data_IF_469489104218
#
_entry.id   IF_469489104218
#
_cell.length_a   1.000
_cell.length_b   1.000
_cell.length_c   1.000
_cell.angle_alpha   90.00
_cell.angle_beta   90.00
_cell.angle_gamma   90.00
#
_symmetry.space_group_name_H-M   'P 1'
#
loop_
_entity.id
_entity.type
_entity.pdbx_description
1 polymer ?
#
# COMPACT_ATOMS: atom_id res chain seq x y z
N UNK A 1 -20.74 42.10 -1.63
CA UNK A 1 -20.21 41.25 -0.89
C UNK A 1 -20.27 39.26 -0.90
N UNK A 2 -20.28 39.20 -2.17
CA UNK A 2 -20.87 37.60 -2.37
C UNK A 2 -19.56 36.75 -1.33
N UNK A 3 -19.75 35.74 -0.56
CA UNK A 3 -18.96 34.80 -0.32
C UNK A 3 -18.91 33.73 -1.40
N UNK A 4 -17.92 33.34 -1.53
CA UNK A 4 -17.45 32.43 -2.43
C UNK A 4 -17.25 31.12 -1.33
N UNK A 5 -18.22 30.63 -1.54
CA UNK A 5 -18.30 29.39 -0.77
C UNK A 5 -17.08 28.43 -1.56
N UNK A 6 -16.00 27.93 -0.93
CA UNK A 6 -15.07 26.87 -1.66
C UNK A 6 -15.65 25.58 -1.27
N UNK A 7 -16.04 24.94 -2.63
CA UNK A 7 -16.61 23.44 -2.64
C UNK A 7 -15.52 22.71 -2.77
N UNK A 8 -15.16 22.32 -1.17
CA UNK A 8 -14.55 21.03 -0.60
C UNK A 8 -14.49 20.31 -1.30
N UNK A 9 -13.45 20.16 -2.44
CA UNK A 9 -13.74 18.55 -3.16
C UNK A 9 -13.57 18.06 -2.44
N UNK A 10 -14.57 16.84 -2.80
CA UNK A 10 -14.42 15.45 -2.20
C UNK A 10 -13.68 14.66 -2.63
N UNK A 11 -12.32 14.60 -1.76
CA UNK A 11 -11.24 13.67 -2.06
C UNK A 11 -11.91 12.21 -1.71
N UNK A 12 -12.32 11.58 -2.87
CA UNK A 12 -12.26 9.69 -2.49
C UNK A 12 -11.40 8.99 -2.63
N UNK A 13 -11.43 9.20 -0.84
CA UNK A 13 -10.41 7.93 -0.55
C UNK A 13 -10.76 6.76 -0.76
N UNK A 14 -9.79 6.10 -1.30
CA UNK A 14 -9.68 4.93 -2.08
C UNK A 14 -10.71 3.39 -0.82
N UNK A 15 -11.25 3.61 -1.36
CA UNK A 15 -13.07 2.63 -0.41
C UNK A 15 -11.86 0.77 -0.28
N UNK A 16 -10.82 0.55 1.05
CA UNK A 16 -11.22 -0.50 1.13
C UNK A 16 -12.39 -1.36 1.47
N UNK A 17 -12.87 -1.15 1.29
CA UNK A 17 -14.72 -1.99 1.91
C UNK A 17 -14.62 -2.46 3.06
N UNK A 18 -14.13 -1.85 3.74
CA UNK A 18 -14.48 -2.18 5.15
C UNK A 18 -15.46 -1.58 5.47
N UNK A 19 -16.64 -1.71 6.31
CA UNK A 19 -17.61 -1.37 7.15
C UNK A 19 -17.37 -0.07 7.54
N UNK A 20 -17.37 1.24 7.03
CA UNK A 20 -16.89 2.27 7.30
C UNK A 20 -18.18 3.32 6.75
N UNK A 21 -18.27 4.16 7.67
CA UNK A 21 -19.22 5.31 7.32
C UNK A 21 -18.15 6.14 6.80
N UNK A 22 -17.76 6.83 5.38
CA UNK A 22 -16.52 7.81 5.11
C UNK A 22 -17.01 9.23 5.87
N UNK A 23 -17.85 9.87 6.60
CA UNK A 23 -17.90 10.71 7.37
C UNK A 23 -17.46 10.51 8.81
N UNK A 24 -17.15 8.99 9.06
CA UNK A 24 -16.40 8.59 10.57
C UNK A 24 -14.81 8.96 10.60
N UNK A 25 -14.41 8.37 9.30
CA UNK A 25 -12.95 8.65 8.93
C UNK A 25 -12.06 9.88 9.15
N UNK A 26 -13.10 10.84 8.93
CA UNK A 26 -12.88 12.58 8.68
C UNK A 26 -11.85 13.17 9.58
N UNK A 27 -12.37 12.61 10.99
CA UNK A 27 -12.02 13.44 12.32
C UNK A 27 -10.75 12.34 13.26
N UNK A 28 -10.45 11.44 12.36
CA UNK A 28 -9.73 10.56 13.63
C UNK A 28 -8.57 9.98 12.89
N UNK A 29 -7.39 10.11 13.56
CA UNK A 29 -5.46 10.10 12.76
C UNK A 29 -5.74 8.38 13.26
N UNK A 30 -6.80 7.53 13.85
CA UNK A 30 -6.22 6.17 14.16
C UNK A 30 -7.48 5.26 13.83
N UNK A 31 -7.67 3.98 13.32
CA UNK A 31 -8.71 2.79 13.78
C UNK A 31 -7.81 1.68 13.42
N UNK A 32 -9.42 0.82 14.75
CA UNK A 32 -8.99 -0.38 14.70
C UNK A 32 -10.39 -1.22 14.27
N UNK A 33 -9.78 -2.15 13.36
CA UNK A 33 -10.98 -3.81 13.67
C UNK A 33 -10.14 -4.50 13.83
N UNK A 34 -11.69 -5.01 14.63
CA UNK A 34 -10.78 -6.59 15.19
C UNK A 34 -11.66 -7.84 14.48
N UNK A 35 -11.43 -9.01 14.83
CA UNK A 35 -11.90 -9.96 14.37
C UNK A 35 -12.91 -9.88 12.80
N UNK A 36 -12.13 -9.59 11.54
CA UNK A 36 -12.41 -9.39 10.51
C UNK A 36 -12.15 -10.50 10.14
N UNK A 37 -13.45 -10.75 9.35
CA UNK A 37 -13.87 -12.51 8.34
C UNK A 37 -13.06 -12.16 6.96
N UNK A 38 -13.73 -13.39 6.58
CA UNK A 38 -13.58 -12.98 4.86
C UNK A 38 -15.15 -12.62 4.23
N UNK A 39 -16.11 -12.90 4.95
CA UNK A 39 -17.61 -12.42 4.72
C UNK A 39 -17.44 -10.46 5.15
N UNK A 40 -16.79 -10.21 5.48
CA UNK A 40 -16.49 -8.80 5.75
C UNK A 40 -16.46 -8.03 4.80
N UNK A 41 -15.02 -8.71 4.17
CA UNK A 41 -14.27 -7.89 3.42
C UNK A 41 -14.46 -7.92 1.99
N UNK A 42 -14.84 -7.05 1.16
CA UNK A 42 -15.76 -6.96 -0.26
C UNK A 42 -14.56 -7.52 -1.04
N UNK A 43 -15.14 -7.81 -2.41
CA UNK A 43 -14.84 -8.60 -3.44
C UNK A 43 -14.05 -7.21 -4.36
N UNK A 44 -12.79 -7.39 -3.97
CA UNK A 44 -11.79 -5.99 -5.12
C UNK A 44 -11.75 -6.84 -6.23
N UNK A 45 -12.10 -6.85 -7.37
CA UNK A 45 -11.37 -7.25 -8.27
C UNK A 45 -10.88 -5.74 -8.95
N UNK A 46 -10.79 -4.39 -8.55
CA UNK A 46 -9.86 -3.70 -9.44
C UNK A 46 -9.14 -3.41 -8.43
N UNK A 47 -7.43 -2.68 -8.80
CA UNK A 47 -6.74 -2.21 -7.76
C UNK A 47 -7.24 -0.70 -6.98
N UNK A 48 -7.05 -0.49 -5.62
CA UNK A 48 -7.14 0.62 -5.05
C UNK A 48 -5.72 1.27 -4.25
N UNK A 49 -5.61 2.49 -4.68
CA UNK A 49 -4.67 3.38 -4.23
C UNK A 49 -5.21 3.67 -2.42
N UNK A 50 -4.52 3.33 -2.01
CA UNK A 50 -4.89 3.37 -0.24
C UNK A 50 -4.44 5.41 0.18
N UNK A 51 -5.19 5.81 1.07
CA UNK A 51 -4.83 7.45 1.21
C UNK A 51 -4.42 6.92 3.16
N UNK A 52 -4.23 5.76 3.22
CA UNK A 52 -3.68 5.82 4.68
C UNK A 52 -3.28 4.22 4.50
N UNK A 53 -2.02 4.20 5.73
CA UNK A 53 -1.51 3.11 6.16
C UNK A 53 -2.36 2.12 6.32
N UNK A 54 -2.53 0.85 6.53
CA UNK A 54 -2.56 -0.33 7.28
C UNK A 54 -1.80 -1.53 7.71
N UNK A 55 -1.70 -1.94 8.52
CA UNK A 55 -1.42 -2.70 9.30
C UNK A 55 -2.64 -4.08 9.57
N UNK A 56 -1.71 -5.25 9.14
CA UNK A 56 -2.90 -6.35 9.20
C UNK A 56 -2.37 -7.53 10.05
N UNK A 57 -3.07 -7.75 11.67
CA UNK A 57 -2.26 -9.28 11.93
C UNK A 57 -3.13 -10.23 11.57
N UNK A 58 -3.50 -10.97 10.41
CA UNK A 58 -3.78 -12.21 9.97
C UNK A 58 -3.30 -13.47 11.54
N UNK A 59 -4.94 -13.92 11.59
CA UNK A 59 -4.41 -14.85 12.64
C UNK A 59 -4.26 -15.95 12.26
N UNK A 60 -5.44 -16.58 11.39
CA UNK A 60 -5.50 -17.57 10.29
C UNK A 60 -6.10 -17.25 8.83
N UNK A 61 -5.85 -18.37 8.07
CA UNK A 61 -6.45 -18.08 7.19
C UNK A 61 -5.17 -18.15 6.08
N UNK A 62 -6.02 -18.16 4.37
CA UNK A 62 -5.12 -17.69 3.33
C UNK A 62 -5.19 -16.64 2.25
N UNK A 63 -4.51 -15.97 2.85
CA UNK A 63 -4.51 -14.37 2.54
C UNK A 63 -3.77 -13.98 1.18
N UNK A 64 -4.69 -13.74 -0.08
CA UNK A 64 -3.85 -13.61 -1.29
C UNK A 64 -3.98 -12.11 -1.95
N UNK A 65 -3.05 -11.50 -1.96
CA UNK A 65 -3.03 -9.79 -2.36
C UNK A 65 -2.21 -9.53 -3.24
N UNK A 66 -2.31 -8.54 -4.07
CA UNK A 66 -1.17 -7.85 -5.21
C UNK A 66 -0.64 -6.26 -4.04
N UNK A 67 0.44 -6.32 -3.99
CA UNK A 67 0.95 -4.45 -3.39
C UNK A 67 1.66 -4.16 -4.51
N UNK A 68 1.29 -2.92 -5.08
CA UNK A 68 2.14 -2.39 -6.24
C UNK A 68 2.43 -2.90 -7.33
N UNK A 69 1.75 -4.41 -7.77
CA UNK A 69 1.59 -4.92 -8.62
C UNK A 69 2.59 -6.58 -8.57
N UNK A 70 2.93 -6.91 -6.98
CA UNK A 70 3.19 -7.49 -6.62
C UNK A 70 2.77 -8.63 -5.52
N UNK A 71 2.42 -9.67 -6.20
CA UNK A 71 1.56 -10.83 -5.77
C UNK A 71 2.40 -11.56 -4.19
N UNK A 72 1.61 -11.38 -3.29
CA UNK A 72 1.40 -12.06 -2.06
C UNK A 72 0.85 -12.95 -1.50
N UNK A 73 1.31 -14.06 -1.11
CA UNK A 73 0.37 -15.58 -1.19
C UNK A 73 0.65 -16.62 0.16
N UNK A 74 0.26 -15.93 1.38
CA UNK A 74 0.64 -16.66 2.57
C UNK A 74 -0.69 -17.57 3.23
N UNK A 75 -0.06 -18.31 4.60
CA UNK A 75 -1.10 -18.21 5.12
C UNK A 75 -0.74 -17.97 6.69
N UNK A 76 -1.80 -17.18 7.66
CA UNK A 76 -1.46 -17.09 9.37
C UNK A 76 -0.70 -17.99 9.94
N UNK A 77 -0.38 -17.27 11.14
CA UNK A 77 0.15 -16.37 11.73
C UNK A 77 1.04 -15.12 10.91
N UNK A 78 0.57 -14.18 10.49
CA UNK A 78 1.22 -13.32 9.61
C UNK A 78 1.12 -11.57 9.96
N UNK A 79 1.91 -10.50 9.89
CA UNK A 79 1.62 -9.50 9.74
C UNK A 79 1.81 -9.10 8.48
N UNK A 80 0.94 -8.11 8.22
CA UNK A 80 1.18 -7.52 6.53
C UNK A 80 1.19 -6.16 6.68
N UNK A 81 2.24 -5.12 6.25
CA UNK A 81 1.83 -3.57 6.21
C UNK A 81 2.25 -2.97 4.93
N UNK A 82 1.04 -2.42 4.49
CA UNK A 82 1.17 -1.36 3.51
C UNK A 82 0.81 0.15 3.50
N UNK A 83 1.24 0.92 2.95
CA UNK A 83 1.71 2.25 3.52
C UNK A 83 0.62 3.06 2.51
N UNK A 84 0.61 4.35 3.11
CA UNK A 84 -0.16 5.17 2.35
C UNK A 84 0.44 5.50 0.79
N UNK A 85 -0.39 5.51 0.21
CA UNK A 85 0.29 5.63 -1.60
C UNK A 85 0.39 4.77 -2.02
N UNK A 86 0.69 3.54 -1.27
CA UNK A 86 0.39 1.81 -2.17
C UNK A 86 -0.93 1.66 -2.52
N UNK A 87 -0.89 0.99 -3.96
CA UNK A 87 -1.73 -0.17 -4.45
C UNK A 87 -2.31 -1.27 -4.52
N UNK A 88 -3.40 -1.55 -3.73
CA UNK A 88 -3.69 -2.68 -3.29
C UNK A 88 -4.62 -3.06 -3.70
N UNK A 89 -4.59 -4.81 -4.26
CA UNK A 89 -5.85 -5.61 -4.50
C UNK A 89 -5.69 -6.95 -4.56
N UNK A 90 -7.19 -6.98 -3.72
CA UNK A 90 -7.64 -8.20 -2.56
C UNK A 90 -7.66 -9.25 -4.30
N UNK A 91 -6.93 -10.41 -4.15
CA UNK A 91 -7.28 -11.53 -4.98
C UNK A 91 -7.77 -12.80 -4.62
N UNK A 92 -7.43 -13.18 -3.36
CA UNK A 92 -8.50 -14.59 -3.00
C UNK A 92 -8.06 -14.86 -1.21
N UNK A 93 -9.31 -14.49 -0.78
CA UNK A 93 -9.04 -14.73 0.82
C UNK A 93 -9.91 -16.07 0.92
N UNK A 94 -9.57 -17.23 2.37
CA UNK A 94 -9.82 -18.50 2.61
C UNK A 94 -11.20 -18.35 3.41
N UNK A 95 -12.20 -19.09 3.96
CA UNK A 95 -13.10 -18.94 4.28
C UNK A 95 -12.91 -18.81 5.92
N UNK A 96 -11.71 -19.62 6.02
CA UNK A 96 -11.12 -19.53 8.19
C UNK A 96 -10.30 -18.29 8.33
N UNK A 97 -10.40 -17.05 6.83
CA UNK A 97 -9.64 -16.07 7.38
C UNK A 97 -9.81 -15.25 8.74
N UNK A 98 -9.27 -15.27 9.46
CA UNK A 98 -9.31 -13.71 10.67
C UNK A 98 -8.33 -13.13 11.11
N UNK A 99 -8.83 -11.66 11.15
CA UNK A 99 -7.35 -10.78 11.48
C UNK A 99 -8.15 -9.62 12.08
N UNK A 100 -7.24 -8.86 12.57
CA UNK A 100 -7.32 -7.41 12.80
C UNK A 100 -6.50 -6.66 12.22
N UNK A 101 -7.23 -5.05 11.70
CA UNK A 101 -6.72 -4.11 11.10
C UNK A 101 -6.84 -2.79 11.83
N UNK A 102 -5.24 -2.31 11.64
CA UNK A 102 -4.77 -0.84 12.27
C UNK A 102 -4.87 -0.23 11.05
N UNK A 103 -5.86 0.95 11.10
CA UNK A 103 -5.62 2.14 9.73
C UNK A 103 -5.33 3.38 10.99
N UNK A 104 -4.17 4.20 9.31
CA UNK A 104 -3.31 5.16 10.35
C UNK A 104 -3.75 6.00 8.93
N UNK A 105 -3.95 7.81 9.78
CA UNK A 105 -3.29 8.84 8.37
C UNK A 105 -1.98 8.85 8.30
N UNK A 106 -1.63 9.60 7.55
CA UNK A 106 -0.15 9.28 7.01
C UNK A 106 0.39 10.50 8.30
N UNK A 107 -0.12 11.56 8.68
CA UNK A 107 0.11 12.14 9.40
C UNK A 107 0.29 11.21 10.80
N UNK A 108 -0.39 10.45 11.55
CA UNK A 108 -0.27 9.99 12.29
C UNK A 108 1.10 9.10 12.37
N UNK A 109 1.03 8.36 11.25
CA UNK A 109 2.33 7.84 10.96
C UNK A 109 3.63 8.12 11.29
N UNK A 110 3.71 9.39 10.52
CA UNK A 110 4.83 10.49 10.49
C UNK A 110 5.20 10.73 12.05
N UNK A 111 3.89 10.87 12.80
CA UNK A 111 4.18 11.59 14.10
C UNK A 111 4.85 10.46 15.12
N UNK A 112 4.34 9.21 14.78
CA UNK A 112 4.77 7.71 15.68
C UNK A 112 6.49 7.67 15.38
N UNK A 113 6.52 7.54 14.13
CA UNK A 113 7.84 7.53 13.55
C UNK A 113 9.03 8.49 14.02
N UNK A 114 8.91 9.75 14.30
CA UNK A 114 9.36 10.81 14.94
C UNK A 114 9.65 10.31 16.50
N UNK A 115 8.90 9.77 17.33
CA UNK A 115 9.22 9.52 18.24
C UNK A 115 9.72 7.92 18.43
N UNK A 116 10.02 7.07 17.29
CA UNK A 116 10.79 5.97 17.65
C UNK A 116 11.92 5.91 17.12
N UNK A 117 12.24 7.39 16.20
CA UNK A 117 14.06 7.30 16.04
C UNK A 117 14.62 6.07 15.19
N UNK A 118 13.80 5.40 14.23
CA UNK A 118 14.20 4.07 14.43
C UNK A 118 13.83 4.39 12.43
N UNK A 119 14.77 4.68 11.87
CA UNK A 119 14.61 4.50 10.19
C UNK A 119 14.94 3.41 9.47
N UNK A 120 15.61 2.54 10.55
CA UNK A 120 16.54 1.53 9.68
C UNK A 120 15.35 0.31 9.39
N UNK A 121 13.99 0.15 10.91
CA UNK A 121 13.09 -0.65 10.63
C UNK A 121 12.07 -0.59 9.71
N UNK A 122 12.24 0.57 9.61
CA UNK A 122 11.14 1.58 8.27
C UNK A 122 11.11 0.92 7.18
N UNK A 123 12.56 0.77 6.51
CA UNK A 123 13.21 0.32 5.29
C UNK A 123 13.07 -0.95 5.44
N UNK A 124 12.88 -1.88 6.33
CA UNK A 124 12.84 -3.39 6.33
C UNK A 124 10.87 -3.44 5.74
N UNK A 125 10.47 -3.32 6.71
CA UNK A 125 8.97 -3.09 6.78
C UNK A 125 8.52 -2.77 5.40
N UNK A 126 9.17 -1.66 4.60
CA UNK A 126 9.15 -1.16 3.34
C UNK A 126 8.91 -2.11 2.32
N UNK A 127 10.02 -3.15 2.11
CA UNK A 127 10.80 -3.94 1.28
C UNK A 127 10.29 -5.14 1.38
N UNK A 128 9.74 -5.52 2.57
CA UNK A 128 8.41 -6.89 2.67
C UNK A 128 7.60 -6.13 3.54
N UNK A 129 5.86 -6.08 2.65
CA UNK A 129 4.36 -6.07 3.39
C UNK A 129 4.54 -7.18 4.10
N UNK A 130 4.71 -8.00 4.01
CA UNK A 130 4.03 -10.01 4.42
C UNK A 130 5.43 -10.15 5.77
N UNK A 131 5.33 -10.44 6.90
CA UNK A 131 6.43 -11.19 7.82
C UNK A 131 5.47 -12.22 8.43
N UNK A 132 6.03 -13.49 8.72
CA UNK A 132 5.31 -14.65 9.34
C UNK A 132 5.85 -13.80 10.94
N UNK A 133 4.58 -14.30 11.77
CA UNK A 133 5.03 -14.02 13.44
C UNK A 133 5.33 -15.34 13.96
N UNK A 134 6.65 -15.28 14.50
CA UNK A 134 6.47 -16.46 15.53
C UNK A 134 5.68 -16.83 16.66
N UNK A 135 5.67 -17.87 16.87
CA UNK A 135 4.66 -18.41 17.94
C UNK A 135 4.64 -17.63 19.11
N UNK A 136 5.82 -17.70 19.73
CA UNK A 136 6.15 -16.75 20.96
C UNK A 136 6.08 -15.42 20.71
N UNK A 137 5.33 -14.69 19.52
CA UNK A 137 5.00 -13.64 19.24
C UNK A 137 3.26 -13.27 19.58
N UNK A 138 3.30 -14.56 18.84
CA UNK A 138 1.27 -13.95 18.38
C UNK A 138 0.72 -13.74 19.56
N UNK A 139 0.61 -14.00 21.04
CA UNK A 139 0.02 -13.60 21.80
C UNK A 139 0.43 -12.18 22.55
N UNK A 140 1.61 -11.71 21.74
CA UNK A 140 1.91 -10.45 22.30
C UNK A 140 1.46 -9.42 21.51
N UNK A 141 0.79 -9.84 19.95
CA UNK A 141 -0.13 -8.88 18.74
C UNK A 141 -1.66 -8.77 19.33
N UNK A 142 -1.97 -10.14 20.25
CA UNK A 142 -3.38 -10.40 20.53
C UNK A 142 -3.40 -9.37 21.95
N UNK A 143 -2.42 -9.02 22.95
CA UNK A 143 -2.74 -8.30 23.85
C UNK A 143 -2.97 -6.78 23.36
N UNK A 144 -1.94 -6.60 22.44
CA UNK A 144 -1.56 -5.00 21.69
C UNK A 144 -2.97 -5.02 21.31
N UNK A 145 -3.26 -5.54 20.19
CA UNK A 145 -4.63 -5.17 19.47
C UNK A 145 -6.11 -4.79 20.60
N UNK A 146 -6.34 -6.08 21.48
CA UNK A 146 -6.71 -5.64 22.61
C UNK A 146 -6.94 -4.58 23.16
N UNK A 147 -5.65 -4.50 24.14
CA UNK A 147 -5.56 -2.68 24.82
C UNK A 147 -5.72 -1.99 24.13
N UNK A 148 -5.38 -2.14 22.55
CA UNK A 148 -5.71 -0.83 21.68
C UNK A 148 -7.08 -0.34 21.21
N UNK A 149 -8.32 -1.46 21.67
CA UNK A 149 -9.64 -1.38 21.55
C UNK A 149 -9.82 -0.81 22.90
N UNK A 150 -9.74 -1.35 23.80
CA UNK A 150 -10.33 -0.91 25.18
C UNK A 150 -9.55 0.61 25.27
N UNK A 151 -8.16 1.35 24.81
CA UNK A 151 -8.04 2.62 24.69
C UNK A 151 -8.78 3.02 24.01
N UNK A 152 -9.49 2.71 22.75
CA UNK A 152 -10.19 3.64 21.56
C UNK A 152 -11.17 3.73 21.86
N UNK A 153 -11.97 3.06 22.62
CA UNK A 153 -13.21 3.16 23.57
C UNK A 153 -13.20 4.09 24.64
N UNK A 154 -12.34 4.76 24.97
CA UNK A 154 -12.51 5.81 26.13
C UNK A 154 -12.21 7.14 26.01
N UNK A 155 -13.58 8.08 26.22
CA UNK A 155 -13.52 9.38 25.59
C UNK A 155 -13.13 10.69 26.76
N UNK A 156 -12.64 10.01 28.13
CA UNK A 156 -12.28 10.38 29.51
C UNK A 156 -11.55 11.94 28.66
N UNK A 157 -10.33 11.63 28.10
CA UNK A 157 -9.30 12.58 28.13
C UNK A 157 -8.54 12.37 26.91
N UNK A 158 -8.90 13.45 25.59
CA UNK A 158 -8.67 13.04 23.74
C UNK A 158 -6.96 12.82 24.04
N UNK A 159 -6.11 14.15 24.82
CA UNK A 159 -4.74 13.89 25.04
C UNK A 159 -3.97 13.10 25.52
N UNK A 160 -4.55 12.17 26.36
CA UNK A 160 -3.80 11.44 27.24
C UNK A 160 -4.54 10.22 26.76
N UNK A 161 -5.74 9.79 25.52
CA UNK A 161 -6.07 8.77 25.19
C UNK A 161 -4.76 8.94 23.96
N UNK A 162 -4.55 9.61 23.21
CA UNK A 162 -3.47 10.37 21.90
C UNK A 162 -2.22 9.36 22.65
N UNK A 163 -1.79 9.58 23.97
CA UNK A 163 -0.17 9.42 23.84
C UNK A 163 -0.44 7.86 24.18
N UNK A 164 -1.38 6.95 25.02
CA UNK A 164 -1.43 6.01 25.17
C UNK A 164 -1.80 5.03 23.57
N UNK A 165 -2.21 5.59 22.56
CA UNK A 165 -2.39 5.18 21.44
C UNK A 165 -1.00 4.83 21.04
N UNK A 166 -0.16 5.97 20.76
CA UNK A 166 0.86 6.09 20.20
C UNK A 166 1.66 4.89 20.65
N UNK A 167 1.52 5.06 22.26
CA UNK A 167 2.66 4.01 23.00
C UNK A 167 2.88 2.72 23.00
N UNK A 168 1.26 1.87 22.52
CA UNK A 168 1.15 0.95 22.30
C UNK A 168 0.95 0.93 20.92
N UNK A 169 1.04 1.20 20.10
CA UNK A 169 1.71 1.69 18.52
C UNK A 169 3.14 1.83 18.56
N UNK A 170 3.76 2.72 19.22
CA UNK A 170 5.30 2.06 19.24
C UNK A 170 5.81 0.77 19.42
N UNK A 171 4.84 0.40 20.27
CA UNK A 171 5.28 -1.34 21.02
C UNK A 171 5.00 -2.35 20.07
N UNK A 172 3.96 -2.11 18.81
CA UNK A 172 3.47 -2.87 17.95
C UNK A 172 4.07 -3.05 16.80
N UNK A 173 4.93 -1.96 16.59
CA UNK A 173 5.72 -1.58 15.43
C UNK A 173 7.35 -2.54 16.07
N UNK A 174 7.59 -2.18 17.16
CA UNK A 174 8.71 -2.94 17.52
C UNK A 174 8.68 -4.83 17.64
N UNK A 175 7.53 -5.49 17.90
CA UNK A 175 7.46 -7.11 17.67
C UNK A 175 7.36 -6.68 15.98
N UNK A 176 6.86 -6.05 15.40
CA UNK A 176 6.40 -6.22 13.87
C UNK A 176 7.93 -6.54 13.39
N UNK A 177 8.32 -5.42 13.91
CA UNK A 177 10.18 -5.34 13.35
C UNK A 177 10.80 -6.74 13.77
N UNK A 178 10.64 -7.28 14.65
CA UNK A 178 11.40 -8.76 14.82
C UNK A 178 10.92 -9.79 14.02
N UNK A 179 9.50 -9.76 13.58
CA UNK A 179 9.39 -10.43 12.40
C UNK A 179 10.02 -9.86 11.21
N UNK A 180 10.50 -8.48 10.60
CA UNK A 180 11.60 -8.42 9.81
C UNK A 180 12.57 -9.06 9.50
N UNK A 181 13.30 -8.85 10.92
CA UNK A 181 14.45 -9.02 11.49
C UNK A 181 15.15 -10.81 10.62
N UNK A 182 13.86 -11.66 11.04
CA UNK A 182 14.56 -12.47 10.45
C UNK A 182 14.44 -13.03 8.90
N UNK A 183 13.82 -12.04 8.06
CA UNK A 183 13.54 -11.47 6.56
C UNK A 183 14.78 -11.36 5.83
N UNK A 184 15.72 -10.10 6.58
CA UNK A 184 16.78 -10.06 6.34
C UNK A 184 17.93 -11.11 6.63
N UNK A 185 17.91 -11.82 7.19
CA UNK A 185 19.08 -12.84 7.64
C UNK A 185 19.90 -13.50 6.00
N UNK A 186 19.59 -12.86 5.10
CA UNK A 186 19.96 -13.83 3.65
C UNK A 186 20.02 -12.30 2.66
N UNK A 187 21.13 -11.60 2.75
CA UNK A 187 21.59 -10.93 1.63
C UNK A 187 21.84 -11.26 -0.19
N UNK A 188 20.70 -11.45 -0.47
CA UNK A 188 21.08 -11.44 -1.85
C UNK A 188 21.12 -10.20 -2.90
N UNK A 189 22.39 -10.00 -3.49
CA UNK A 189 22.59 -8.53 -4.14
C UNK A 189 21.48 -8.20 -5.75
N UNK A 190 21.30 -9.28 -5.97
CA UNK A 190 20.74 -9.56 -6.94
C UNK A 190 18.76 -9.04 -6.42
N UNK A 191 18.64 -9.76 -5.58
CA UNK A 191 17.30 -9.26 -4.45
C UNK A 191 17.12 -7.87 -4.28
N UNK A 192 18.14 -7.37 -3.63
CA UNK A 192 18.37 -5.94 -3.34
C UNK A 192 18.56 -4.95 -4.96
N UNK A 193 19.14 -5.50 -5.87
CA UNK A 193 19.12 -4.62 -6.75
C UNK A 193 17.43 -4.73 -7.68
N UNK A 194 16.84 -5.51 -7.71
CA UNK A 194 15.63 -5.33 -8.37
C UNK A 194 14.66 -5.10 -7.39
N UNK A 195 14.80 -4.92 -5.69
CA UNK A 195 13.90 -3.90 -5.14
C UNK A 195 13.83 -2.46 -5.01
N UNK A 196 15.36 -2.40 -5.03
CA UNK A 196 15.85 -0.95 -5.39
C UNK A 196 15.21 -0.35 -6.69
N UNK A 197 15.49 -0.99 -8.27
CA UNK A 197 14.41 -0.74 -9.57
C UNK A 197 13.42 -0.38 -9.30
N UNK A 198 12.35 -1.64 -8.15
CA UNK A 198 11.35 -1.30 -8.56
C UNK A 198 10.87 -0.41 -7.52
N UNK A 199 11.51 0.10 -6.50
CA UNK A 199 11.49 1.41 -5.87
C UNK A 199 11.42 2.73 -6.39
N UNK A 200 12.47 2.75 -7.17
CA UNK A 200 13.17 3.91 -8.02
C UNK A 200 11.45 4.25 -8.93
N UNK A 201 11.34 2.80 -10.25
CA UNK A 201 10.07 3.14 -10.75
C UNK A 201 8.85 3.62 -10.26
N UNK A 202 8.17 3.28 -9.11
CA UNK A 202 7.31 3.37 -8.49
C UNK A 202 7.58 4.89 -8.06
N UNK A 203 8.80 5.47 -7.81
CA UNK A 203 8.45 6.81 -7.64
C UNK A 203 8.83 8.08 -8.76
N UNK A 204 9.29 7.22 -9.80
CA UNK A 204 9.83 7.88 -11.09
C UNK A 204 8.88 7.76 -12.35
N UNK A 205 8.25 6.05 -12.19
CA UNK A 205 7.51 6.08 -13.84
C UNK A 205 6.36 7.03 -14.62
N UNK A 206 5.90 8.34 -13.72
CA UNK A 206 5.51 9.31 -14.44
C UNK A 206 6.53 10.02 -15.39
N UNK A 207 7.67 10.50 -14.87
CA UNK A 207 8.50 11.23 -15.75
C UNK A 207 9.96 10.64 -16.48
N UNK A 208 9.78 9.02 -16.35
CA UNK A 208 11.02 8.84 -16.67
C UNK A 208 10.44 7.38 -17.17
N UNK A 209 10.58 6.84 -18.54
CA UNK A 209 10.19 5.76 -18.94
C UNK A 209 11.32 4.88 -19.61
N UNK A 210 12.19 5.62 -19.49
CA UNK A 210 13.50 4.50 -20.45
C UNK A 210 14.36 3.65 -19.22
N UNK A 211 14.40 2.81 -19.53
CA UNK A 211 15.38 1.69 -18.79
C UNK A 211 16.85 2.65 -18.06
N UNK A 212 17.51 3.18 -19.41
CA UNK A 212 18.63 3.96 -19.33
C UNK A 212 18.84 4.71 -18.06
N UNK A 213 18.11 5.50 -18.01
CA UNK A 213 17.51 6.38 -17.08
C UNK A 213 18.07 5.36 -15.36
N UNK A 214 17.14 4.70 -15.04
CA UNK A 214 16.83 3.81 -14.09
C UNK A 214 18.44 2.36 -13.84
N UNK A 215 19.11 2.48 -14.75
CA UNK A 215 20.63 2.19 -15.05
C UNK A 215 21.38 2.27 -14.37
N UNK A 216 21.44 4.03 -15.13
CA UNK A 216 22.20 4.90 -14.42
C UNK A 216 22.55 5.38 -12.79
N UNK A 217 21.11 5.75 -12.61
CA UNK A 217 20.56 5.81 -11.08
C UNK A 217 20.99 4.84 -9.99
N UNK A 218 21.11 3.59 -10.51
CA UNK A 218 21.04 2.49 -9.45
C UNK A 218 23.11 1.49 -10.13
N UNK A 219 23.37 2.81 -10.90
CA UNK A 219 25.40 1.98 -11.05
C UNK A 219 25.09 1.17 -11.72
N UNK A 220 24.34 0.59 -12.67
CA UNK A 220 24.33 -0.79 -13.48
C UNK A 220 23.95 -1.17 -15.23
N UNK A 221 24.99 -1.77 -15.74
CA UNK A 221 24.39 -1.66 -17.49
C UNK A 221 22.64 -2.03 -17.39
N UNK A 222 22.06 -1.33 -17.93
CA UNK A 222 20.70 -1.44 -18.53
C UNK A 222 20.48 -2.86 -18.51
N UNK A 223 21.43 -3.45 -19.48
CA UNK A 223 21.13 -5.40 -20.08
C UNK A 223 21.28 -5.73 -18.46
N UNK A 224 22.00 -5.86 -17.54
CA UNK A 224 22.36 -6.75 -16.27
C UNK A 224 21.14 -6.16 -15.41
N UNK A 225 20.79 -4.96 -15.35
CA UNK A 225 19.60 -4.73 -14.55
C UNK A 225 18.24 -5.40 -14.82
N UNK A 226 17.90 -5.44 -16.52
CA UNK A 226 16.96 -6.21 -17.16
C UNK A 226 17.19 -7.59 -17.02
N UNK A 227 18.08 -8.38 -17.07
CA UNK A 227 18.44 -9.73 -16.80
C UNK A 227 18.46 -10.19 -15.27
N UNK A 228 18.68 -9.40 -14.17
CA UNK A 228 19.04 -9.45 -12.65
C UNK A 228 16.98 -9.19 -12.56
N UNK A 229 16.12 -7.80 -12.92
CA UNK A 229 14.88 -7.52 -12.34
C UNK A 229 13.92 -9.17 -13.03
N UNK A 230 14.54 -9.72 -14.15
CA UNK A 230 13.64 -10.61 -14.83
C UNK A 230 13.62 -12.07 -13.95
N UNK A 231 15.04 -12.23 -13.95
CA UNK A 231 15.32 -13.29 -12.72
C UNK A 231 14.62 -13.30 -11.54
N UNK A 232 14.38 -12.49 -10.99
CA UNK A 232 14.32 -11.97 -9.30
C UNK A 232 12.31 -11.94 -9.03
N UNK A 233 12.00 -11.25 -10.77
CA UNK A 233 10.85 -11.21 -10.35
C UNK A 233 9.68 -11.59 -11.69
N UNK A 234 10.28 -12.70 -12.76
CA UNK A 234 9.70 -12.89 -14.00
C UNK A 234 9.28 -11.87 -15.09
N UNK A 235 9.36 -10.57 -14.84
CA UNK A 235 8.83 -9.36 -15.76
C UNK A 235 10.49 -8.77 -16.07
N UNK A 236 10.41 -8.64 -17.30
CA UNK A 236 11.76 -7.06 -17.29
C UNK A 236 11.73 -6.23 -17.03
N UNK A 237 12.75 -5.25 -16.81
CA UNK A 237 12.33 -3.94 -16.38
C UNK A 237 11.48 -3.30 -16.84
N UNK A 238 11.99 -3.43 -18.07
CA UNK A 238 10.85 -2.37 -19.16
C UNK A 238 9.15 -2.32 -18.92
N UNK A 239 8.84 -4.06 -18.86
CA UNK A 239 7.53 -4.79 -18.43
C UNK A 239 7.22 -3.92 -16.98
N UNK A 240 8.12 -3.94 -15.71
CA UNK A 240 7.58 -3.41 -15.20
C UNK A 240 6.92 -1.56 -14.95
N UNK A 241 7.74 -0.98 -15.42
CA UNK A 241 7.68 0.56 -16.22
C UNK A 241 6.31 0.77 -16.63
N UNK A 242 6.08 0.18 -17.91
CA UNK A 242 5.06 0.10 -18.06
C UNK A 242 3.62 -0.40 -17.60
N UNK A 243 3.64 -1.26 -16.74
CA UNK A 243 3.00 -1.79 -15.82
C UNK A 243 2.90 -0.94 -14.46
N UNK A 244 3.21 -0.28 -13.85
CA UNK A 244 2.78 1.14 -13.32
C UNK A 244 2.37 2.25 -13.87
N UNK A 245 2.97 2.62 -14.96
CA UNK A 245 2.01 3.29 -15.93
C UNK A 245 0.91 3.13 -16.10
N UNK A 246 0.48 1.90 -16.29
CA UNK A 246 -1.18 1.20 -16.50
C UNK A 246 -1.75 1.55 -15.41
N UNK A 247 -1.03 0.66 -14.23
CA UNK A 247 -1.98 0.82 -12.59
C UNK A 247 -2.37 2.21 -12.51
N UNK A 248 -1.47 3.07 -12.96
CA UNK A 248 -2.03 4.50 -12.22
C UNK A 248 -3.33 4.93 -13.19
N UNK A 249 -3.12 4.29 -14.64
CA UNK A 249 -4.02 5.10 -15.38
C UNK A 249 -5.31 4.70 -14.79
N UNK A 250 -5.51 3.32 -14.50
CA UNK A 250 -6.57 2.82 -14.29
C UNK A 250 -7.06 3.24 -12.93
N UNK A 251 -6.42 3.86 -11.83
CA UNK A 251 -6.81 4.38 -11.09
C UNK A 251 -7.42 5.62 -10.96
N UNK A 252 -6.78 6.27 -11.78
CA UNK A 252 -6.83 7.24 -12.02
C UNK A 252 -8.22 7.91 -12.87
N UNK A 253 -8.63 6.49 -13.37
CA UNK A 253 -9.82 6.18 -14.69
C UNK A 253 -10.66 5.69 -13.41
N UNK A 254 -10.71 5.34 -12.47
CA UNK A 254 -11.85 4.61 -11.63
C UNK A 254 -12.18 5.75 -10.33
N UNK A 255 -11.35 6.38 -9.90
CA UNK A 255 -10.98 6.76 -9.13
C UNK A 255 -11.30 8.35 -8.65
N UNK A 256 -10.88 8.52 -9.97
CA UNK A 256 -10.98 10.33 -10.03
C UNK A 256 -12.17 10.67 -11.16
N UNK A 257 -12.58 12.14 -11.11
CA UNK A 257 -13.39 12.92 -12.07
C UNK A 257 -12.47 13.53 -12.83
N UNK A 258 -11.01 13.36 -13.24
CA UNK A 258 -10.17 14.06 -13.97
C UNK A 258 -10.51 12.97 -15.31
N UNK A 259 -10.78 14.72 -16.70
CA UNK A 259 -10.88 14.02 -18.21
C UNK A 259 -10.04 13.14 -18.35
N UNK A 260 -10.22 12.22 -19.58
CA UNK A 260 -8.64 11.55 -20.45
C UNK A 260 -7.55 12.29 -20.19
N UNK A 261 -7.84 13.91 -21.21
CA UNK A 261 -6.95 14.68 -21.15
C UNK A 261 -6.32 14.89 -20.14
N UNK A 262 -6.77 15.35 -18.82
CA UNK A 262 -6.28 15.48 -17.73
C UNK A 262 -5.51 14.45 -16.95
N UNK A 263 -5.71 13.57 -17.50
CA UNK A 263 -5.22 12.35 -16.93
C UNK A 263 -3.70 11.74 -18.03
N UNK A 264 -4.30 11.81 -19.04
CA UNK A 264 -2.66 12.20 -20.12
C UNK A 264 -2.08 13.17 -19.71
N UNK A 265 -2.22 13.92 -19.23
CA UNK A 265 -1.59 15.01 -19.03
C UNK A 265 -0.37 14.83 -17.45
N UNK A 266 -1.04 14.31 -17.04
CA UNK A 266 -1.37 14.05 -15.42
C UNK A 266 0.57 12.44 -15.46
N UNK A 267 0.16 11.90 -16.38
CA UNK A 267 0.92 11.36 -16.23
C UNK A 267 2.10 11.26 -17.36
N UNK A 268 2.06 12.53 -18.02
CA UNK A 268 3.32 13.36 -18.86
C UNK A 268 3.15 12.60 -20.34
N UNK A 269 2.00 12.23 -20.51
CA UNK A 269 1.87 11.61 -22.41
C UNK A 269 1.99 13.06 -23.13
N UNK A 270 2.69 12.75 -24.25
CA UNK A 270 2.57 14.02 -25.30
C UNK A 270 1.07 14.23 -25.91
N UNK A 271 0.74 13.50 -26.21
CA UNK A 271 -1.34 14.22 -26.15
C UNK A 271 -2.29 12.75 -25.95
N UNK A 272 -3.55 13.58 -26.30
CA UNK A 272 -4.74 12.16 -25.24
C UNK A 272 -4.85 11.38 -26.57
N UNK A 273 -4.34 11.33 -27.17
CA UNK A 273 -4.81 10.65 -28.49
C UNK A 273 -3.64 9.37 -28.01
N UNK A 274 -2.33 9.88 -27.44
CA UNK A 274 -1.48 8.75 -27.84
C UNK A 274 -1.40 8.16 -26.40
N UNK A 275 -1.98 9.10 -25.48
CA UNK A 275 -2.16 8.16 -24.35
C UNK A 275 -3.35 7.17 -24.84
N UNK A 276 -4.30 7.41 -25.25
CA UNK A 276 -5.71 6.66 -25.74
C UNK A 276 -5.11 5.14 -26.56
N UNK A 277 -4.30 5.26 -27.26
CA UNK A 277 -3.27 3.95 -28.01
C UNK A 277 -2.60 3.19 -27.39
N UNK A 278 -1.87 4.31 -26.22
CA UNK A 278 -1.00 3.40 -24.89
C UNK A 278 -1.99 2.62 -24.37
N UNK A 279 -2.83 3.15 -23.87
CA UNK A 279 -3.74 2.34 -22.92
C UNK A 279 -4.84 1.40 -23.83
N UNK A 280 -5.34 1.25 -24.53
CA UNK A 280 -6.32 0.14 -25.02
C UNK A 280 -4.93 -0.82 -26.04
N UNK A 281 -3.61 -0.47 -26.31
CA UNK A 281 -3.23 -1.56 -26.59
C UNK A 281 -2.33 -2.18 -25.19
N UNK A 282 -2.34 -1.91 -23.81
CA UNK A 282 -2.23 -3.08 -23.11
C UNK A 282 -3.40 -3.23 -22.15
N UNK A 283 -4.27 -2.38 -22.19
CA UNK A 283 -5.89 -2.87 -21.63
C UNK A 283 -6.79 -3.76 -22.42
N UNK A 284 -6.97 -3.69 -23.93
CA UNK A 284 -7.72 -4.15 -24.43
C UNK A 284 -8.90 -3.27 -25.14
N UNK A 285 -9.07 -2.29 -24.02
CA UNK A 285 -9.97 -1.29 -24.07
C UNK A 285 -9.73 0.74 -24.15
N UNK A 286 -10.27 1.35 -24.49
CA UNK A 286 -10.16 2.90 -24.58
C UNK A 286 -10.19 3.12 -23.19
N UNK A 287 -9.62 4.21 -22.84
CA UNK A 287 -9.81 4.54 -21.65
C UNK A 287 -11.15 5.30 -20.92
N UNK A 288 -11.92 5.60 -21.87
CA UNK A 288 -13.08 5.73 -21.73
C UNK A 288 -13.85 5.35 -21.87
N UNK A 289 -14.28 3.64 -22.20
CA UNK A 289 -14.80 2.47 -22.19
C UNK A 289 -14.65 1.95 -20.76
N UNK A 290 -13.23 1.93 -20.39
CA UNK A 290 -12.96 1.43 -19.23
C UNK A 290 -13.35 2.21 -18.06
N UNK A 291 -13.51 3.75 -18.15
CA UNK A 291 -14.48 4.29 -17.21
C UNK A 291 -15.51 4.24 -17.01
N UNK A 292 -16.41 3.90 -17.81
CA UNK A 292 -17.42 3.58 -17.45
C UNK A 292 -18.07 2.13 -17.54
N UNK A 293 -17.12 0.90 -17.38
CA UNK A 293 -17.24 -0.39 -17.14
C UNK A 293 -17.10 -0.25 -15.34
#
# INVERSE_FOLDING_TARGET
>A
MKEEKEEGGRLDYGYIGLPMNVDEILGKDFWIFANITAAMLPSFTEPVKLTASISIFVRSGRFKFSNNLITYDFCGPAIVNIRNGETLQLLSISPDFSASFIVMSKFFVEDIFLHINDMQNLSAMARHPVAKIPEDIVAKFESLYKSLQLVSSDNSNPQMLKALQHSIIAFYYRYAYRCYELLESSPDSAARLSDRFIKLVKDKFKTERFLEYYAEELGVTPKHLSRTVKAQTGYSAASWIERFLILESKILLKSTNLTVQQISDNLNFPTQSFFGKYFKKNVGVSPKLYRNS
#
